data_IF_918556579660
#
_entry.id   IF_918556579660
#
_cell.length_a   1.000
_cell.length_b   1.000
_cell.length_c   1.000
_cell.angle_alpha   90.00
_cell.angle_beta   90.00
_cell.angle_gamma   90.00
#
_symmetry.space_group_name_H-M   'P 1'
#
loop_
_entity.id
_entity.type
_entity.pdbx_description
1 polymer ?
#
# COMPACT_ATOMS: atom_id res chain seq x y z
N UNK A 1 -14.26 9.31 4.07
CA UNK A 1 -14.16 8.23 3.33
C UNK A 1 -13.77 8.91 1.88
N UNK A 2 -13.04 10.49 2.16
CA UNK A 2 -12.14 10.83 0.74
C UNK A 2 -10.92 10.68 0.33
N UNK A 3 -10.37 10.05 1.75
CA UNK A 3 -8.81 10.10 1.43
C UNK A 3 -8.46 8.23 0.12
N UNK A 4 -9.69 7.88 0.53
CA UNK A 4 -9.77 5.87 -0.58
C UNK A 4 -9.34 6.23 -2.15
N UNK A 5 -9.91 7.22 -2.71
CA UNK A 5 -9.84 7.80 -4.19
C UNK A 5 -8.92 8.20 -4.66
N UNK A 6 -7.70 8.91 -3.41
CA UNK A 6 -6.48 9.42 -3.81
C UNK A 6 -5.91 8.52 -3.62
N UNK A 7 -5.44 7.49 -2.51
CA UNK A 7 -4.34 6.24 -2.77
C UNK A 7 -4.19 5.00 -3.97
N UNK A 8 -5.42 4.89 -3.99
CA UNK A 8 -5.89 4.24 -5.43
C UNK A 8 -5.61 4.82 -6.87
N UNK A 9 -5.95 5.78 -6.93
CA UNK A 9 -5.08 6.53 -7.91
C UNK A 9 -3.78 6.69 -8.23
N UNK A 10 -3.06 7.16 -7.14
CA UNK A 10 -1.72 7.41 -6.98
C UNK A 10 -0.82 5.72 -7.35
N UNK A 11 -1.68 4.69 -6.54
CA UNK A 11 -0.73 3.58 -6.96
C UNK A 11 -1.11 2.44 -7.98
N UNK A 12 -2.39 3.31 -8.55
CA UNK A 12 -2.89 2.19 -9.95
C UNK A 12 -3.42 2.96 -10.89
N UNK A 13 -3.51 4.41 -10.79
CA UNK A 13 -3.87 5.03 -12.44
C UNK A 13 -2.58 6.13 -12.76
N UNK A 14 -2.24 6.50 -11.95
CA UNK A 14 -1.02 7.41 -11.90
C UNK A 14 0.93 6.79 -12.49
N UNK A 15 0.94 5.29 -11.99
CA UNK A 15 1.34 4.84 -12.47
C UNK A 15 3.28 4.76 -12.24
N UNK A 16 3.00 5.98 -10.74
CA UNK A 16 4.16 5.77 -10.46
C UNK A 16 5.07 4.59 -9.71
N UNK A 17 5.20 3.60 -9.35
CA UNK A 17 5.39 2.67 -8.65
C UNK A 17 6.04 1.85 -9.85
N UNK A 18 7.21 1.81 -10.79
CA UNK A 18 8.10 0.63 -11.13
C UNK A 18 8.43 -0.12 -9.95
N UNK A 19 7.78 -0.96 -10.04
CA UNK A 19 8.43 -2.71 -9.49
C UNK A 19 9.31 -2.44 -9.44
N UNK A 20 10.79 -3.23 -8.42
CA UNK A 20 11.59 -3.38 -8.42
C UNK A 20 12.24 -4.52 -9.75
N UNK A 21 13.15 -4.96 -9.84
CA UNK A 21 13.39 -6.11 -10.65
C UNK A 21 13.22 -7.13 -9.88
N UNK A 22 12.42 -8.21 -9.94
CA UNK A 22 11.82 -9.34 -9.22
C UNK A 22 13.36 -9.86 -8.77
N UNK A 23 14.62 -9.89 -8.89
CA UNK A 23 15.86 -10.21 -8.50
C UNK A 23 16.60 -9.73 -7.11
N UNK A 24 15.80 -8.60 -7.34
CA UNK A 24 15.97 -7.23 -6.74
C UNK A 24 16.40 -8.00 -4.58
N UNK A 25 17.15 -7.65 -3.97
CA UNK A 25 16.96 -8.37 -2.52
C UNK A 25 16.61 -7.33 -1.55
N UNK A 26 15.84 -7.75 -0.24
CA UNK A 26 15.35 -7.11 0.07
C UNK A 26 16.53 -6.12 1.15
N UNK A 27 17.84 -6.70 0.70
CA UNK A 27 18.98 -6.07 1.52
C UNK A 27 19.19 -4.45 0.56
N UNK A 28 19.78 -4.74 -0.72
CA UNK A 28 19.58 -3.81 -1.80
C UNK A 28 18.23 -2.69 -2.13
N UNK A 29 17.32 -2.84 -1.39
CA UNK A 29 15.74 -2.22 -1.21
C UNK A 29 16.57 -1.50 -0.18
N UNK A 30 16.91 -1.73 1.12
CA UNK A 30 17.25 -1.27 2.45
C UNK A 30 18.39 -0.16 2.11
N UNK A 31 19.58 -0.82 1.48
CA UNK A 31 20.16 -0.34 1.05
C UNK A 31 20.07 1.53 -0.48
N UNK A 32 19.17 0.68 -0.65
CA UNK A 32 18.58 2.01 -1.62
C UNK A 32 18.11 2.84 -0.94
N UNK A 33 17.37 2.67 0.40
CA UNK A 33 16.51 3.62 0.86
C UNK A 33 17.17 5.09 1.76
N UNK A 34 18.58 3.93 2.63
CA UNK A 34 19.36 4.42 3.12
C UNK A 34 20.39 5.40 2.24
N UNK A 35 20.78 5.52 1.10
CA UNK A 35 21.26 5.85 0.05
C UNK A 35 20.42 7.22 -0.28
N UNK A 36 19.28 6.89 -0.57
CA UNK A 36 18.55 7.81 -0.97
C UNK A 36 18.34 9.09 0.52
N UNK A 37 18.03 9.05 1.69
CA UNK A 37 17.86 9.36 2.94
C UNK A 37 18.92 10.20 3.06
N UNK A 38 20.25 9.45 2.96
CA UNK A 38 21.67 10.31 2.82
C UNK A 38 21.38 11.71 2.04
N UNK A 39 21.18 11.20 0.92
CA UNK A 39 21.12 12.10 -0.45
C UNK A 39 20.36 13.52 -0.05
N UNK A 40 19.33 13.09 0.98
CA UNK A 40 18.42 14.12 1.56
C UNK A 40 18.86 15.37 2.21
N UNK A 41 19.93 14.34 3.65
CA UNK A 41 20.41 14.90 4.80
C UNK A 41 21.28 15.76 3.85
N UNK A 42 22.24 15.33 2.79
CA UNK A 42 22.91 16.16 2.22
C UNK A 42 22.46 17.48 1.98
N UNK A 43 21.71 17.37 0.59
CA UNK A 43 21.19 18.42 -0.03
C UNK A 43 20.25 19.42 0.36
N UNK A 44 19.19 19.07 1.44
CA UNK A 44 18.33 20.08 2.09
C UNK A 44 19.23 20.77 3.77
N UNK A 45 19.25 22.08 3.55
CA UNK A 45 19.30 22.21 4.71
C UNK A 45 19.07 22.24 5.95
N UNK A 46 19.93 22.28 6.61
CA UNK A 46 19.17 21.57 8.35
C UNK A 46 17.98 21.86 8.71
N UNK A 47 18.17 23.37 9.03
CA UNK A 47 16.60 24.44 9.49
C UNK A 47 15.87 24.03 8.39
N UNK A 48 15.79 23.45 7.33
CA UNK A 48 14.33 23.05 6.31
C UNK A 48 13.98 21.86 6.40
N UNK A 49 14.65 20.81 7.17
CA UNK A 49 14.90 19.13 7.46
C UNK A 49 14.41 18.89 8.40
N UNK A 50 13.21 18.17 8.58
CA UNK A 50 12.61 17.03 9.73
C UNK A 50 12.97 15.58 9.34
N UNK A 51 13.16 14.37 10.24
CA UNK A 51 13.37 13.71 10.04
C UNK A 51 12.77 13.49 11.36
N UNK A 52 11.02 13.01 10.26
CA UNK A 52 9.94 12.66 11.05
C UNK A 52 9.33 10.81 11.30
N UNK A 53 8.51 10.45 11.99
CA UNK A 53 8.62 9.08 11.97
C UNK A 53 6.81 9.45 12.50
N UNK A 54 5.99 8.61 11.95
CA UNK A 54 4.47 8.93 11.93
C UNK A 54 4.46 8.41 13.60
N UNK A 55 4.74 7.46 14.53
CA UNK A 55 4.45 6.99 15.81
C UNK A 55 5.03 8.65 16.48
N UNK A 56 5.92 9.63 16.16
CA UNK A 56 6.07 10.55 16.77
C UNK A 56 4.64 11.61 16.92
N UNK A 57 3.77 11.12 15.97
CA UNK A 57 2.49 12.06 16.45
C UNK A 57 2.88 14.06 16.15
N UNK A 58 1.95 14.67 16.09
CA UNK A 58 1.35 15.83 15.90
C UNK A 58 2.49 16.61 16.43
N UNK A 59 3.34 16.54 17.84
CA UNK A 59 4.49 17.79 18.53
C UNK A 59 5.46 17.93 17.02
N UNK A 60 6.50 17.10 16.75
CA UNK A 60 7.64 17.49 15.94
C UNK A 60 7.12 18.29 14.79
N UNK A 61 5.96 17.84 14.45
CA UNK A 61 6.01 18.28 12.86
C UNK A 61 5.21 20.02 13.19
N UNK A 62 4.56 19.91 13.84
CA UNK A 62 3.85 21.13 14.43
C UNK A 62 4.81 22.52 14.74
N UNK A 63 6.04 21.91 15.29
CA UNK A 63 7.28 22.44 16.14
C UNK A 63 7.76 22.97 14.63
N UNK A 64 8.03 22.23 14.02
CA UNK A 64 8.74 22.22 12.56
C UNK A 64 8.28 23.10 11.63
N UNK A 65 7.17 22.96 11.51
CA UNK A 65 6.21 23.84 10.62
C UNK A 65 5.78 25.42 11.42
N UNK A 66 6.51 25.66 12.06
CA UNK A 66 6.51 27.61 12.90
C UNK A 66 5.83 27.33 14.15
N UNK A 67 5.87 25.99 14.89
CA UNK A 67 4.99 26.37 16.22
C UNK A 67 3.66 26.35 15.91
N UNK A 68 2.94 25.74 15.48
CA UNK A 68 1.42 25.51 15.13
C UNK A 68 0.86 25.02 16.52
N UNK A 69 -0.54 24.80 16.87
CA UNK A 69 -1.07 24.15 17.47
C UNK A 69 -1.53 22.62 17.49
N UNK A 70 -0.85 21.74 18.36
CA UNK A 70 -1.15 20.77 17.97
C UNK A 70 -2.69 20.69 17.72
N UNK A 71 -3.93 19.78 16.92
CA UNK A 71 -5.00 19.32 16.37
C UNK A 71 -5.21 18.57 18.23
N UNK A 72 -6.65 18.68 18.15
CA UNK A 72 -7.61 17.97 19.37
C UNK A 72 -7.38 16.40 18.94
N UNK A 73 -7.22 16.40 17.99
CA UNK A 73 -7.50 14.70 17.35
C UNK A 73 -6.31 13.86 17.22
N UNK A 74 -5.99 12.62 17.70
CA UNK A 74 -5.02 11.90 17.36
C UNK A 74 -4.46 12.01 16.22
N UNK A 75 -2.82 11.91 16.13
CA UNK A 75 -2.60 11.55 14.94
C UNK A 75 -2.76 10.21 14.12
N UNK A 76 -3.07 10.07 12.48
CA UNK A 76 -3.72 9.64 11.78
C UNK A 76 -3.24 8.39 11.53
N UNK A 77 -4.14 7.07 11.61
CA UNK A 77 -3.47 5.95 11.82
C UNK A 77 -4.18 5.55 10.37
N UNK A 78 -4.00 5.55 9.21
CA UNK A 78 -5.43 5.25 8.31
C UNK A 78 -4.68 4.20 7.56
N UNK A 79 -3.55 4.47 6.91
CA UNK A 79 -3.00 3.14 6.20
C UNK A 79 -1.70 2.05 6.85
N UNK A 80 -2.40 1.47 7.64
CA UNK A 80 -1.95 0.39 8.67
C UNK A 80 -1.95 -0.72 7.54
N UNK A 81 -0.84 -2.01 8.40
CA UNK A 81 -0.76 -3.32 7.89
C UNK A 81 -1.64 -3.89 8.27
N UNK A 82 -2.57 -4.10 9.21
CA UNK A 82 -3.64 -4.67 9.43
C UNK A 82 -5.02 -4.41 8.60
N UNK A 83 -5.10 -2.87 7.99
CA UNK A 83 -6.12 -2.53 7.12
C UNK A 83 -5.89 -3.18 5.73
N UNK A 84 -4.68 -2.81 5.21
CA UNK A 84 -4.33 -3.20 4.67
C UNK A 84 -4.10 -4.69 3.45
N UNK A 85 -3.56 -5.32 4.92
CA UNK A 85 -4.36 -7.24 5.04
C UNK A 85 -5.21 -7.31 4.49
N UNK A 86 -6.19 -7.07 5.32
CA UNK A 86 -8.07 -7.14 5.08
C UNK A 86 -8.22 -6.58 3.83
N UNK A 87 -7.89 -5.64 3.51
CA UNK A 87 -8.36 -5.43 1.83
C UNK A 87 -7.85 -6.04 0.77
N UNK A 88 -6.47 -6.58 0.77
CA UNK A 88 -5.95 -7.41 -0.04
C UNK A 88 -6.44 -8.83 0.33
N UNK A 89 -7.29 -9.30 1.43
CA UNK A 89 -7.76 -11.11 1.59
C UNK A 89 -9.13 -10.74 1.43
N UNK A 90 -9.57 -9.87 2.26
CA UNK A 90 -10.87 -9.80 0.73
C UNK A 90 -11.21 -9.49 -0.88
N UNK A 91 -10.34 -8.49 -1.45
CA UNK A 91 -10.34 -9.09 -2.93
C UNK A 91 -9.72 -10.22 -3.67
N UNK A 92 -8.43 -10.52 -2.45
CA UNK A 92 -8.51 -11.86 -3.06
C UNK A 92 -9.64 -13.09 -3.52
N UNK A 93 -10.45 -13.27 -1.89
CA UNK A 93 -11.46 -13.92 -1.95
C UNK A 93 -12.40 -14.03 -2.33
N UNK A 94 -13.07 -12.80 -2.82
CA UNK A 94 -13.48 -12.22 -3.99
C UNK A 94 -13.74 -12.51 -5.98
N UNK A 95 -12.54 -12.36 -5.57
CA UNK A 95 -11.72 -12.86 -7.09
C UNK A 95 -11.97 -13.75 -7.12
N UNK A 96 -11.19 -14.67 -6.53
CA UNK A 96 -11.05 -16.41 -6.39
C UNK A 96 -12.95 -17.24 -6.70
N UNK A 97 -13.89 -16.52 -5.73
CA UNK A 97 -14.68 -17.11 -5.84
C UNK A 97 -15.15 -16.60 -7.15
N UNK A 98 -15.26 -15.72 -7.77
CA UNK A 98 -16.00 -15.29 -8.86
C UNK A 98 -15.30 -16.07 -10.73
N UNK A 99 -13.83 -16.41 -9.94
CA UNK A 99 -13.57 -17.59 -11.14
C UNK A 99 -13.78 -18.80 -10.76
N UNK A 100 -13.51 -19.19 -9.74
CA UNK A 100 -13.32 -20.55 -9.65
C UNK A 100 -14.67 -21.08 -10.10
N UNK A 101 -15.98 -20.71 -9.04
CA UNK A 101 -17.53 -21.14 -9.16
C UNK A 101 -17.87 -21.24 -10.56
N UNK A 102 -17.72 -20.37 -11.39
CA UNK A 102 -18.32 -19.97 -12.95
C UNK A 102 -17.35 -21.63 -13.34
N UNK A 103 -16.22 -21.96 -13.53
CA UNK A 103 -15.43 -22.55 -13.79
C UNK A 103 -15.78 -24.20 -13.72
N UNK A 104 -15.75 -23.90 -12.23
CA UNK A 104 -16.46 -25.82 -11.48
C UNK A 104 -17.57 -25.92 -12.22
N UNK A 105 -18.69 -24.99 -12.22
CA UNK A 105 -20.36 -25.33 -12.31
C UNK A 105 -20.08 -25.85 -14.56
N UNK A 106 -19.13 -24.96 -14.99
CA UNK A 106 -18.36 -25.71 -16.26
C UNK A 106 -18.25 -27.07 -16.71
N UNK A 107 -17.08 -27.13 -15.80
CA UNK A 107 -16.67 -28.43 -15.64
C UNK A 107 -17.57 -29.34 -15.59
N UNK A 108 -18.43 -29.30 -14.16
CA UNK A 108 -19.65 -30.56 -13.58
C UNK A 108 -21.07 -30.41 -15.05
N UNK A 109 -20.83 -29.32 -15.65
CA UNK A 109 -22.02 -29.34 -16.85
C UNK A 109 -21.31 -30.41 -17.84
N UNK A 110 -20.02 -30.05 -18.31
CA UNK A 110 -19.50 -30.81 -19.39
C UNK A 110 -19.27 -31.90 -19.30
N UNK A 111 -19.31 -32.65 -17.91
CA UNK A 111 -18.67 -33.75 -17.07
C UNK A 111 -20.20 -34.66 -17.21
N UNK A 112 -21.32 -34.24 -16.95
CA UNK A 112 -23.06 -34.57 -17.24
C UNK A 112 -23.28 -34.54 -18.41
N UNK A 113 -22.80 -33.79 -19.21
CA UNK A 113 -23.30 -33.94 -20.53
C UNK A 113 -22.82 -35.31 -21.10
N UNK A 114 -21.47 -35.42 -21.07
CA UNK A 114 -20.27 -36.52 -21.74
C UNK A 114 -20.72 -37.73 -20.53
N UNK A 115 -21.58 -37.88 -19.58
CA UNK A 115 -21.96 -39.23 -19.13
C UNK A 115 -23.51 -39.63 -19.87
N UNK A 116 -23.92 -38.55 -20.19
CA UNK A 116 -25.69 -38.78 -21.07
C UNK A 116 -25.10 -39.27 -22.24
N UNK A 117 -24.41 -39.07 -22.91
CA UNK A 117 -24.13 -39.21 -24.44
C UNK A 117 -23.18 -40.99 -24.46
N UNK A 118 -23.14 -41.55 -23.36
CA UNK A 118 -22.51 -42.56 -23.32
C UNK A 118 -23.39 -43.29 -22.87
#
# INVERSE_FOLDING_TARGET
MENAGLLMRINFELGMGVSPDPSTTDQELADALLRYAQRVRERVPPDRLLEFRASQGWQPLCQFLGGLDQPSEEFPRLNDTRYFRCCIHAIRVVSTVLVAAPVAVAVSAVAVGLWLLL
#
